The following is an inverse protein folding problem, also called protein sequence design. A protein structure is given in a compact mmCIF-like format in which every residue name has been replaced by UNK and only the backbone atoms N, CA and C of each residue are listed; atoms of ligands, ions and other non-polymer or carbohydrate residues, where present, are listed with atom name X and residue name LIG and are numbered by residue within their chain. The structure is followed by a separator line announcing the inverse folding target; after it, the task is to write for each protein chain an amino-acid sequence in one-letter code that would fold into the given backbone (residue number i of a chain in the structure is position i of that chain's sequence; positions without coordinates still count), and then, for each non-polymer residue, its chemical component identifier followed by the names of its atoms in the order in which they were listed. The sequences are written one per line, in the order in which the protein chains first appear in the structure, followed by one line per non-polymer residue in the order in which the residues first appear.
data_IF_311887488014
#
_entry.id   IF_311887488014
#
_cell.length_a   1.000
_cell.length_b   1.000
_cell.length_c   1.000
_cell.angle_alpha   90.00
_cell.angle_beta   90.00
_cell.angle_gamma   90.00
#
_symmetry.space_group_name_H-M   'P 1'
#
loop_
_entity.id
_entity.type
_entity.pdbx_description
1 polymer ?
#
# COMPACT_ATOMS: atom_id res chain seq x y z
N UNK A 1 -32.48 18.82 23.41
CA UNK A 1 -32.76 17.45 23.19
C UNK A 1 -32.94 17.03 21.59
N UNK A 2 -33.59 17.47 20.35
CA UNK A 2 -33.23 17.59 19.59
C UNK A 2 -31.74 17.87 18.72
N UNK A 3 -31.17 18.67 19.16
CA UNK A 3 -29.55 19.38 18.36
C UNK A 3 -28.72 17.88 19.16
N UNK A 4 -29.25 17.50 19.90
CA UNK A 4 -28.01 16.04 20.17
C UNK A 4 -28.67 14.60 19.42
N UNK A 5 -29.77 14.68 18.87
CA UNK A 5 -30.24 13.80 18.09
C UNK A 5 -29.36 14.26 16.38
N UNK A 6 -29.92 14.97 16.08
CA UNK A 6 -29.08 14.99 15.02
C UNK A 6 -27.86 15.43 14.75
N UNK A 7 -26.48 15.50 15.86
CA UNK A 7 -25.33 15.37 15.94
C UNK A 7 -25.10 13.94 15.71
N UNK A 8 -25.69 13.53 16.90
CA UNK A 8 -25.70 11.29 16.25
C UNK A 8 -26.04 11.17 15.34
N UNK A 9 -26.86 11.48 15.35
CA UNK A 9 -27.46 11.05 13.28
C UNK A 9 -26.88 11.28 12.29
N UNK A 10 -25.93 12.28 12.62
CA UNK A 10 -24.88 12.94 11.09
C UNK A 10 -23.81 11.87 11.53
N UNK A 11 -23.74 11.52 12.44
CA UNK A 11 -22.13 10.81 13.00
C UNK A 11 -22.19 9.13 12.54
N UNK A 12 -23.96 8.66 12.89
CA UNK A 12 -23.95 7.24 12.44
C UNK A 12 -24.15 7.78 10.89
N UNK A 13 -24.67 8.37 10.09
CA UNK A 13 -24.86 8.52 8.62
C UNK A 13 -23.28 8.75 7.83
N UNK A 14 -22.94 9.43 8.88
CA UNK A 14 -21.06 9.34 8.00
C UNK A 14 -20.13 7.97 8.27
N UNK A 15 -20.39 7.66 9.07
CA UNK A 15 -20.08 6.00 9.23
C UNK A 15 -20.57 4.96 8.48
N UNK A 16 -21.64 4.88 7.75
CA UNK A 16 -22.33 4.15 6.80
C UNK A 16 -22.34 4.62 5.62
N UNK A 17 -21.83 5.66 4.81
CA UNK A 17 -21.22 6.50 3.41
C UNK A 17 -19.71 6.16 3.52
N UNK A 18 -19.27 6.78 5.15
CA UNK A 18 -17.66 5.80 4.57
C UNK A 18 -17.79 4.13 4.88
N UNK A 19 -18.07 3.84 5.33
CA UNK A 19 -18.30 2.00 5.12
C UNK A 19 -18.95 1.69 3.59
N UNK A 20 -19.99 2.44 3.37
CA UNK A 20 -20.45 1.78 1.71
C UNK A 20 -19.53 2.64 0.66
N UNK A 21 -18.32 3.35 0.92
CA UNK A 21 -16.87 3.81 0.63
C UNK A 21 -16.23 3.14 0.07
N UNK A 22 -15.87 2.31 1.60
CA UNK A 22 -14.58 1.40 2.13
C UNK A 22 -15.09 0.40 0.73
N UNK A 23 -16.33 -0.51 1.09
CA UNK A 23 -17.16 -1.35 0.26
C UNK A 23 -17.16 -1.26 -0.99
N UNK A 24 -17.23 -0.35 -2.25
CA UNK A 24 -17.13 0.39 -2.98
C UNK A 24 -15.97 0.73 -3.87
N UNK A 25 -15.09 1.44 -2.90
CA UNK A 25 -13.63 1.63 -3.66
C UNK A 25 -12.74 0.74 -3.57
N UNK A 26 -12.70 -0.60 -2.31
CA UNK A 26 -12.12 -1.83 -2.37
C UNK A 26 -12.85 -2.88 -3.83
N UNK A 27 -12.83 -2.08 -4.98
CA UNK A 27 -12.41 -2.64 -6.17
C UNK A 27 -11.57 -3.96 -5.53
N UNK A 28 -11.33 -5.22 -6.14
CA UNK A 28 -10.95 -6.07 -5.94
C UNK A 28 -8.94 -5.69 -6.31
N UNK A 29 -8.43 -4.76 -5.63
CA UNK A 29 -7.06 -4.68 -6.50
C UNK A 29 -6.14 -5.83 -5.60
N UNK A 30 -5.76 -6.64 -6.96
CA UNK A 30 -4.56 -7.98 -6.48
C UNK A 30 -3.60 -7.39 -7.28
N UNK A 31 -2.28 -7.40 -6.29
CA UNK A 31 -0.59 -6.91 -6.74
C UNK A 31 -0.40 -8.62 -6.75
N UNK A 32 -0.03 -9.06 -8.13
CA UNK A 32 1.06 -9.90 -8.22
C UNK A 32 2.43 -9.63 -8.40
N UNK A 33 3.30 -10.19 -7.86
CA UNK A 33 4.43 -10.48 -8.00
C UNK A 33 5.35 -11.56 -8.43
N UNK A 34 5.61 -11.39 -9.78
CA UNK A 34 6.66 -12.39 -10.76
C UNK A 34 8.02 -11.68 -10.92
N UNK A 35 8.60 -13.14 -10.96
CA UNK A 35 9.88 -12.86 -11.40
C UNK A 35 10.67 -11.31 -12.30
N UNK A 36 9.69 -11.15 -13.06
CA UNK A 36 10.32 -9.44 -13.70
C UNK A 36 9.48 -8.40 -13.34
N UNK A 37 8.05 -8.57 -12.77
CA UNK A 37 7.34 -7.93 -12.81
C UNK A 37 6.04 -7.76 -11.84
N UNK A 38 5.50 -6.74 -11.50
CA UNK A 38 4.82 -6.68 -10.56
C UNK A 38 3.32 -6.08 -11.49
N UNK A 39 2.31 -7.05 -11.40
CA UNK A 39 1.36 -6.57 -12.02
C UNK A 39 0.02 -6.72 -11.09
N UNK A 40 -0.56 -5.27 -11.46
CA UNK A 40 -1.46 -4.45 -10.36
C UNK A 40 -2.33 -4.88 -11.05
N UNK A 41 -3.90 -5.50 -10.57
CA UNK A 41 -5.07 -5.30 -11.19
C UNK A 41 -6.47 -4.84 -10.53
N UNK A 42 -7.25 -4.67 -11.13
CA UNK A 42 -8.80 -3.95 -10.51
C UNK A 42 -8.97 -4.36 -11.88
N UNK A 43 -10.75 -3.86 -11.46
CA UNK A 43 -12.06 -4.11 -12.11
C UNK A 43 -11.85 -3.16 -13.75
N UNK A 44 -10.92 -2.23 -13.11
CA UNK A 44 -10.79 -0.80 -14.10
C UNK A 44 -9.01 -0.76 -14.22
N UNK A 45 -8.55 -1.09 -13.64
CA UNK A 45 -6.91 -1.12 -13.92
C UNK A 45 -6.53 -2.43 -14.60
N UNK A 46 -5.28 -2.19 -14.89
CA UNK A 46 -4.33 -2.84 -15.26
C UNK A 46 -3.19 -2.51 -15.38
N UNK A 47 -2.00 -2.58 -14.68
CA UNK A 47 -0.55 -2.36 -14.52
C UNK A 47 0.21 -2.80 -14.75
N UNK A 48 1.24 -3.21 -14.73
CA UNK A 48 2.28 -3.67 -15.05
C UNK A 48 3.43 -2.98 -14.87
N UNK A 49 4.47 -2.97 -13.98
CA UNK A 49 5.34 -2.78 -13.62
C UNK A 49 6.62 -3.28 -13.88
N UNK A 50 7.55 -3.21 -14.88
CA UNK A 50 8.93 -4.57 -14.94
C UNK A 50 9.97 -3.66 -13.52
N UNK A 51 10.55 -4.70 -13.57
CA UNK A 51 11.64 -4.02 -12.41
C UNK A 51 12.93 -3.72 -12.92
N UNK A 52 13.07 -4.03 -14.37
CA UNK A 52 14.07 -3.33 -14.76
C UNK A 52 13.99 -1.72 -14.95
N UNK A 53 12.54 -1.19 -14.53
CA UNK A 53 12.40 0.17 -14.84
C UNK A 53 12.07 1.10 -13.40
N UNK A 54 11.93 -0.04 -12.10
CA UNK A 54 12.59 0.68 -11.01
C UNK A 54 13.50 0.85 -10.27
N UNK A 55 13.55 2.12 -10.15
CA UNK A 55 14.60 2.62 -8.86
C UNK A 55 14.81 2.72 -7.58
N UNK A 56 13.28 2.60 -7.55
CA UNK A 56 13.52 2.55 -5.75
C UNK A 56 12.11 1.93 -5.29
N UNK A 57 11.96 0.73 -4.65
CA UNK A 57 10.64 0.64 -3.96
C UNK A 57 10.64 0.93 -2.75
N UNK A 58 9.45 1.76 -1.86
CA UNK A 58 9.29 2.01 -0.49
C UNK A 58 8.37 1.67 0.21
N UNK A 59 8.48 0.91 1.15
CA UNK A 59 7.31 0.29 2.00
C UNK A 59 7.27 1.04 3.22
N UNK A 60 6.39 1.30 3.34
CA UNK A 60 5.72 1.98 4.71
C UNK A 60 4.79 0.92 5.46
N UNK A 61 5.35 0.77 6.74
CA UNK A 61 4.71 -0.24 7.19
C UNK A 61 4.16 0.26 8.34
N UNK A 62 3.18 -0.87 9.55
CA UNK A 62 3.45 -0.79 10.70
C UNK A 62 2.59 0.80 11.03
N UNK A 63 1.42 1.42 9.67
CA UNK A 63 0.60 2.30 10.36
C UNK A 63 -0.91 2.03 9.30
N UNK A 64 -1.83 2.64 9.91
CA UNK A 64 -3.35 2.79 9.11
C UNK A 64 -3.29 3.39 7.60
N UNK A 65 -1.88 4.04 7.45
CA UNK A 65 -1.50 4.93 5.85
C UNK A 65 -0.72 3.76 5.64
N UNK A 66 -0.34 2.53 5.85
CA UNK A 66 1.03 1.90 4.98
C UNK A 66 0.89 1.50 3.31
N UNK A 67 1.40 1.61 2.89
CA UNK A 67 1.75 1.89 1.57
C UNK A 67 2.75 1.13 0.71
N UNK A 68 2.73 0.51 -0.22
CA UNK A 68 3.67 0.34 -1.26
C UNK A 68 4.00 1.61 -2.05
N UNK A 69 5.42 2.39 -2.74
CA UNK A 69 5.68 3.24 -3.79
C UNK A 69 6.57 2.75 -4.52
N UNK A 70 6.03 2.55 -5.74
CA UNK A 70 7.23 2.57 -6.89
C UNK A 70 7.58 4.18 -7.34
N UNK A 71 9.04 4.03 -7.64
CA UNK A 71 9.77 4.98 -8.25
C UNK A 71 10.14 4.69 -9.60
N UNK A 72 10.14 4.33 -10.30
CA UNK A 72 10.62 4.15 -12.04
C UNK A 72 11.39 5.30 -12.81
N UNK A 73 12.13 4.70 -13.58
CA UNK A 73 13.64 5.34 -13.84
C UNK A 73 12.81 7.15 -14.41
N UNK A 74 11.19 7.08 -15.03
CA UNK A 74 11.03 8.19 -15.65
C UNK A 74 10.28 8.70 -14.38
N UNK A 75 11.17 8.82 -13.50
CA UNK A 75 10.14 9.82 -12.43
C UNK A 75 8.85 9.38 -12.62
N UNK A 76 7.87 8.35 -12.88
CA UNK A 76 6.98 7.96 -12.62
C UNK A 76 7.01 7.31 -11.10
N UNK A 77 5.70 7.57 -10.25
CA UNK A 77 5.07 7.31 -9.03
C UNK A 77 3.77 6.50 -9.09
N UNK A 78 4.13 5.64 -8.69
CA UNK A 78 2.84 4.35 -8.28
C UNK A 78 2.77 3.88 -6.51
N UNK A 79 1.78 4.90 -5.94
CA UNK A 79 1.48 4.47 -4.63
C UNK A 79 0.18 3.95 -4.49
N UNK A 80 -0.08 2.75 -3.57
CA UNK A 80 -0.82 2.00 -3.31
C UNK A 80 -0.51 1.82 -1.58
N UNK A 81 -2.56 2.69 -1.57
CA UNK A 81 -2.56 2.20 0.22
C UNK A 81 -2.82 0.93 0.35
N UNK A 82 -2.53 0.58 1.16
CA UNK A 82 -3.04 -1.01 1.81
C UNK A 82 -3.71 -1.06 3.51
N UNK A 83 -3.05 0.27 4.20
CA UNK A 83 -3.14 0.66 5.72
C UNK A 83 -4.86 1.04 5.78
N UNK A 84 -5.48 1.07 4.90
CA UNK A 84 -6.91 1.53 4.89
C UNK A 84 -8.09 0.06 5.54
N UNK A 85 -7.37 -1.13 5.24
CA UNK A 85 -8.23 -2.43 5.74
C UNK A 85 -8.38 -2.49 7.18
N UNK A 86 -7.28 -2.05 8.38
CA UNK A 86 -7.98 -2.00 9.61
C UNK A 86 -8.76 -0.37 10.21
N UNK A 87 -9.69 0.44 9.57
CA UNK A 87 -10.23 0.60 9.85
C UNK A 87 -11.51 -0.49 10.54
N UNK A 88 -11.49 0.03 11.83
CA UNK A 88 -12.49 -1.00 12.86
C UNK A 88 -12.05 -2.37 13.45
N UNK A 89 -10.82 -3.06 12.64
CA UNK A 89 -10.60 -4.39 13.06
C UNK A 89 -8.77 -4.41 13.90
N UNK A 90 -8.60 -4.49 14.70
CA UNK A 90 -7.64 -4.44 15.48
C UNK A 90 -7.21 -6.10 15.21
N UNK A 91 -5.85 -6.61 14.33
CA UNK A 91 -5.70 -7.69 14.60
C UNK A 91 -4.98 -8.31 13.01
N UNK A 92 -5.05 -8.01 12.42
CA UNK A 92 -4.34 -8.61 10.82
C UNK A 92 -3.00 -7.37 10.50
N UNK A 93 -1.61 -8.07 10.25
CA UNK A 93 -0.85 -7.25 10.20
C UNK A 93 -1.23 -7.10 8.81
N UNK A 94 -1.41 -5.56 7.45
CA UNK A 94 -2.04 -5.81 6.96
C UNK A 94 -1.13 -5.69 5.80
N UNK A 95 0.04 -5.76 5.83
CA UNK A 95 1.00 -6.02 4.97
C UNK A 95 2.22 -7.35 5.52
N UNK A 96 2.07 -8.39 5.31
CA UNK A 96 2.94 -9.47 5.31
C UNK A 96 4.11 -9.32 4.86
N UNK A 97 5.20 -9.67 4.79
CA UNK A 97 6.71 -8.84 5.36
C UNK A 97 7.29 -8.69 3.60
N UNK A 98 8.11 -7.43 4.51
CA UNK A 98 9.73 -7.17 3.40
C UNK A 98 9.86 -8.45 3.21
N UNK A 99 9.94 -9.87 3.78
CA UNK A 99 10.92 -10.93 3.31
C UNK A 99 10.21 -11.58 2.02
N UNK A 100 8.79 -11.11 1.92
CA UNK A 100 8.30 -12.30 0.68
C UNK A 100 8.56 -11.36 -0.44
N UNK A 101 9.03 -9.98 -0.91
CA UNK A 101 10.03 -9.60 -1.55
C UNK A 101 11.14 -9.32 -1.85
N UNK A 102 12.31 -10.06 -1.28
CA UNK A 102 13.45 -9.96 -0.53
C UNK A 102 13.47 -11.00 -2.30
N UNK A 103 13.18 -12.21 -2.49
CA UNK A 103 13.34 -12.80 -3.86
C UNK A 103 12.72 -12.45 -5.41
N UNK A 104 12.39 -11.20 -5.18
CA UNK A 104 12.06 -10.28 -6.39
C UNK A 104 12.97 -9.04 -6.32
N UNK A 105 13.34 -8.81 -5.30
CA UNK A 105 13.86 -7.14 -5.12
C UNK A 105 14.91 -7.45 -3.94
N UNK A 106 15.95 -8.26 -4.44
CA UNK A 106 17.50 -8.71 -3.32
C UNK A 106 18.37 -8.69 -4.35
N UNK A 107 19.35 -8.85 -3.91
CA UNK A 107 20.64 -9.04 -4.30
C UNK A 107 20.38 -9.95 -5.60
N UNK A 108 21.52 -9.50 -6.41
CA UNK A 108 22.54 -8.55 -6.89
C UNK A 108 21.43 -7.21 -7.62
N UNK A 109 20.30 -7.21 -7.77
CA UNK A 109 19.58 -6.02 -8.29
C UNK A 109 19.35 -5.00 -7.64
N UNK A 110 19.35 -5.27 -6.44
CA UNK A 110 18.44 -3.92 -5.51
C UNK A 110 19.07 -4.37 -4.24
N UNK A 111 19.53 -2.66 -3.92
CA UNK A 111 20.13 -3.13 -2.62
C UNK A 111 18.65 -2.69 -1.12
N UNK A 112 18.89 -3.42 -0.15
CA UNK A 112 17.89 -3.64 0.53
C UNK A 112 18.07 -2.77 2.15
N UNK A 113 17.47 -1.40 2.52
CA UNK A 113 17.88 -0.73 3.46
C UNK A 113 16.58 -0.57 4.58
N UNK A 114 16.39 -1.05 5.54
CA UNK A 114 15.33 -0.92 6.70
C UNK A 114 15.31 0.16 7.99
N UNK A 115 14.85 0.84 8.06
CA UNK A 115 14.82 2.10 9.22
C UNK A 115 13.62 2.04 9.62
N UNK A 116 13.14 2.88 11.11
CA UNK A 116 12.59 3.75 11.59
C UNK A 116 12.47 4.97 11.89
N UNK A 117 11.08 5.39 11.26
CA UNK A 117 11.04 7.26 11.37
C UNK A 117 9.73 7.38 12.00
N UNK A 118 9.59 7.87 13.71
CA UNK A 118 7.92 8.39 13.91
C UNK A 118 7.44 7.24 14.30
N UNK A 119 8.29 6.20 14.76
CA UNK A 119 7.39 4.45 15.29
C UNK A 119 7.11 3.88 13.63
N UNK A 120 7.57 4.43 12.77
CA UNK A 120 6.96 3.72 10.99
C UNK A 120 8.11 3.02 11.15
N UNK A 121 7.77 2.17 10.34
CA UNK A 121 8.69 0.97 9.75
C UNK A 121 8.97 1.23 8.21
N UNK A 122 10.28 1.72 7.59
CA UNK A 122 10.47 2.12 6.43
C UNK A 122 11.06 1.23 6.02
N UNK A 123 11.10 0.29 4.47
CA UNK A 123 11.55 -0.44 3.87
C UNK A 123 12.10 -0.24 2.22
N UNK A 124 13.32 0.11 1.58
CA UNK A 124 13.74 0.78 0.64
C UNK A 124 14.63 -0.48 -0.02
N UNK A 125 14.14 -0.90 -0.87
CA UNK A 125 14.74 -1.63 -2.05
C UNK A 125 15.11 -0.42 -3.21
N UNK A 126 16.48 -0.28 -3.77
CA UNK A 126 17.13 0.95 -4.23
C UNK A 126 17.30 0.22 -5.60
N UNK A 127 17.89 -0.08 -6.35
CA UNK A 127 18.27 -0.28 -7.86
C UNK A 127 19.60 0.23 -7.62
N UNK A 128 20.36 -0.85 -7.92
CA UNK A 128 21.97 -0.97 -7.93
C UNK A 128 22.52 -0.35 -9.29
N UNK A 129 23.39 1.00 -9.21
CA UNK A 129 23.58 1.68 -10.46
C UNK A 129 24.45 0.92 -11.62
N UNK A 130 23.85 0.01 -12.56
CA UNK A 130 24.53 -0.62 -13.69
C UNK A 130 25.80 -0.14 -13.77
#
# INVERSE_FOLDING_TARGET
MGIMIMGVAAIIVFFIISFLFKKLLASNFKICFEDKQAIISSKNINRVILYENIEKLEIRNNTDYSYLLFLEKDSKKTKIFVGMANLGMKTSTILTPADQLDPFFGKPDFEKKAYFKKSMEYILYTALPN
#
